data_IF_172035088849
#
_entry.id   IF_172035088849
#
_cell.length_a   1.000
_cell.length_b   1.000
_cell.length_c   1.000
_cell.angle_alpha   90.00
_cell.angle_beta   90.00
_cell.angle_gamma   90.00
#
_symmetry.space_group_name_H-M   'P 1'
#
loop_
_entity.id
_entity.type
_entity.pdbx_description
1 polymer ?
#
# COMPACT_ATOMS: atom_id res chain seq x y z
N UNK A 1 -32.61 54.55 -19.91
CA UNK A 1 -33.33 53.42 -20.53
C UNK A 1 -32.33 52.23 -19.68
N UNK A 2 -33.34 51.15 -18.85
CA UNK A 2 -32.99 50.55 -17.53
C UNK A 2 -31.91 49.02 -18.11
N UNK A 3 -31.52 48.68 -17.08
CA UNK A 3 -30.31 47.92 -16.81
C UNK A 3 -31.23 46.32 -16.92
N UNK A 4 -30.83 45.48 -17.79
CA UNK A 4 -31.23 44.38 -17.91
C UNK A 4 -30.53 43.15 -17.31
N UNK A 5 -30.39 42.82 -15.70
CA UNK A 5 -29.19 41.78 -16.24
C UNK A 5 -30.19 40.83 -16.81
N UNK A 6 -29.22 39.76 -16.97
CA UNK A 6 -29.87 38.38 -17.65
C UNK A 6 -29.90 37.50 -16.22
N UNK A 7 -30.99 37.20 -15.73
CA UNK A 7 -31.73 36.29 -14.89
C UNK A 7 -31.03 34.74 -15.13
N UNK A 8 -30.43 34.47 -14.57
CA UNK A 8 -29.75 33.15 -14.47
C UNK A 8 -30.92 31.90 -13.68
N UNK A 9 -31.73 31.34 -14.80
CA UNK A 9 -33.09 30.36 -14.18
C UNK A 9 -31.55 29.28 -13.30
N UNK A 10 -31.98 29.26 -11.92
CA UNK A 10 -31.74 28.32 -11.19
C UNK A 10 -32.65 27.07 -11.83
N UNK A 11 -32.23 26.32 -12.73
CA UNK A 11 -33.03 25.01 -13.02
C UNK A 11 -32.49 24.28 -12.25
N UNK A 12 -33.41 23.66 -10.72
CA UNK A 12 -32.96 22.76 -9.89
C UNK A 12 -32.77 20.82 -10.79
N UNK A 13 -32.76 21.02 -11.74
CA UNK A 13 -32.72 19.35 -12.56
C UNK A 13 -31.54 19.07 -12.73
N UNK A 14 -30.00 19.44 -11.94
CA UNK A 14 -28.81 19.46 -12.12
C UNK A 14 -29.18 17.57 -11.69
N UNK A 15 -29.65 17.15 -11.84
CA UNK A 15 -29.76 15.34 -12.08
C UNK A 15 -28.07 15.51 -12.42
N UNK A 16 -26.70 15.42 -11.67
CA UNK A 16 -25.59 14.47 -12.04
C UNK A 16 -26.58 12.92 -12.25
N UNK A 17 -26.34 12.60 -13.40
CA UNK A 17 -25.79 11.50 -14.08
C UNK A 17 -24.90 10.99 -13.38
N UNK A 18 -24.76 9.93 -12.55
CA UNK A 18 -23.48 9.33 -11.72
C UNK A 18 -23.54 8.43 -12.40
N UNK A 19 -22.08 7.90 -13.57
CA UNK A 19 -22.09 6.81 -14.65
C UNK A 19 -21.63 6.09 -13.63
N UNK A 20 -22.00 5.01 -13.72
CA UNK A 20 -21.95 4.01 -13.12
C UNK A 20 -20.77 3.50 -12.67
N UNK A 21 -19.99 3.61 -11.40
CA UNK A 21 -18.67 3.76 -10.97
C UNK A 21 -18.08 2.22 -11.28
N UNK A 22 -17.13 2.48 -11.85
CA UNK A 22 -16.35 0.67 -12.17
C UNK A 22 -15.51 0.50 -11.15
N UNK A 23 -16.32 -0.78 -10.59
CA UNK A 23 -15.58 -1.34 -9.65
C UNK A 23 -15.19 -2.51 -9.87
N UNK A 24 -15.35 -3.10 -11.03
CA UNK A 24 -14.43 -4.35 -11.41
C UNK A 24 -12.99 -4.84 -10.90
N UNK A 25 -12.52 -3.62 -11.73
CA UNK A 25 -10.78 -3.84 -11.40
C UNK A 25 -10.83 -4.27 -10.32
N UNK A 26 -11.00 -2.69 -8.87
CA UNK A 26 -10.83 -2.60 -7.41
C UNK A 26 -11.25 -4.45 -6.96
N UNK A 27 -12.63 -4.64 -7.61
CA UNK A 27 -12.56 -5.95 -6.83
C UNK A 27 -11.42 -6.97 -7.53
N UNK A 28 -11.10 -7.24 -8.32
CA UNK A 28 -10.36 -8.35 -8.88
C UNK A 28 -8.79 -7.86 -8.29
N UNK A 29 -8.42 -6.97 -7.90
CA UNK A 29 -7.00 -6.90 -6.87
C UNK A 29 -7.76 -7.20 -5.47
N UNK A 30 -9.00 -7.13 -5.31
CA UNK A 30 -9.13 -7.55 -3.68
C UNK A 30 -9.16 -8.72 -3.64
N UNK A 31 -9.39 -9.45 -4.84
CA UNK A 31 -9.39 -11.06 -5.02
C UNK A 31 -8.50 -11.86 -5.02
N UNK A 32 -7.20 -11.14 -5.68
CA UNK A 32 -6.16 -11.28 -5.52
C UNK A 32 -5.55 -11.12 -4.44
N UNK A 33 -5.48 -10.38 -3.81
CA UNK A 33 -4.80 -9.97 -2.25
C UNK A 33 -5.52 -10.64 -0.79
N UNK A 34 -6.63 -11.36 -1.19
CA UNK A 34 -7.62 -12.12 -0.39
C UNK A 34 -6.62 -13.48 -0.36
N UNK A 35 -6.40 -14.14 -1.71
CA UNK A 35 -6.37 -15.15 -2.43
C UNK A 35 -5.01 -15.40 -1.89
N UNK A 36 -3.78 -14.36 -1.97
CA UNK A 36 -2.42 -14.56 -1.46
C UNK A 36 -2.62 -14.98 0.34
N UNK A 37 -3.01 -13.92 1.10
CA UNK A 37 -3.15 -13.91 2.41
C UNK A 37 -4.15 -15.48 2.72
N UNK A 38 -4.79 -15.88 2.10
CA UNK A 38 -5.36 -17.07 2.37
C UNK A 38 -4.84 -18.10 1.96
N UNK A 39 -3.51 -18.22 1.02
CA UNK A 39 -2.60 -19.15 0.68
C UNK A 39 -1.54 -19.13 1.92
N UNK A 40 -1.49 -18.08 2.60
CA UNK A 40 -0.38 -17.53 3.94
C UNK A 40 -1.15 -18.07 5.03
N UNK A 41 -2.70 -17.89 5.43
CA UNK A 41 -2.90 -18.19 6.30
C UNK A 41 -3.08 -20.18 6.32
N UNK A 42 -3.23 -20.75 5.01
CA UNK A 42 -2.93 -21.90 4.77
C UNK A 42 -2.04 -22.78 5.10
N UNK A 43 -0.74 -22.00 4.88
CA UNK A 43 0.33 -22.26 4.48
C UNK A 43 0.98 -22.42 6.67
N UNK A 44 0.32 -21.53 7.21
CA UNK A 44 0.56 -21.00 8.72
C UNK A 44 0.15 -22.42 9.53
N UNK A 45 -1.06 -23.01 9.22
CA UNK A 45 -1.33 -24.36 9.31
C UNK A 45 -0.94 -25.46 9.37
N UNK A 46 -0.57 -25.78 7.72
CA UNK A 46 0.03 -26.76 7.58
C UNK A 46 1.52 -26.98 7.84
N UNK A 47 2.17 -25.93 7.56
CA UNK A 47 3.86 -26.41 8.03
C UNK A 47 4.35 -25.28 9.33
N UNK A 48 4.68 -26.21 9.94
CA UNK A 48 5.44 -25.67 10.92
C UNK A 48 6.40 -24.44 10.91
N UNK A 49 6.80 -23.75 12.21
CA UNK A 49 7.77 -22.78 12.43
C UNK A 49 9.62 -23.30 11.75
N UNK A 50 9.15 -22.58 10.76
CA UNK A 50 10.53 -22.89 10.28
C UNK A 50 11.18 -21.78 9.43
N UNK A 51 12.46 -21.61 9.05
CA UNK A 51 13.14 -20.65 8.70
C UNK A 51 12.71 -20.40 7.12
N UNK A 52 12.03 -21.78 6.64
CA UNK A 52 11.25 -21.90 5.20
C UNK A 52 10.25 -21.37 5.24
N UNK A 53 9.56 -21.47 6.05
CA UNK A 53 7.73 -20.91 6.83
C UNK A 53 8.76 -19.08 6.36
N UNK A 54 8.96 -18.69 6.84
CA UNK A 54 9.37 -17.19 7.42
C UNK A 54 9.69 -16.72 5.53
N UNK A 55 10.49 -17.52 5.16
CA UNK A 55 10.95 -16.83 3.85
C UNK A 55 9.88 -16.59 2.80
N UNK A 56 9.13 -17.91 2.95
CA UNK A 56 8.28 -17.83 1.89
C UNK A 56 7.21 -16.50 2.52
N UNK A 57 6.75 -16.50 3.85
CA UNK A 57 5.86 -15.22 4.04
C UNK A 57 6.28 -14.13 3.60
N UNK A 58 7.75 -13.33 4.12
CA UNK A 58 8.27 -11.98 3.26
C UNK A 58 7.82 -12.32 2.23
N UNK A 59 8.18 -13.38 1.26
CA UNK A 59 8.23 -13.00 -0.72
C UNK A 59 6.97 -12.80 -0.98
N UNK A 60 5.58 -13.52 0.25
CA UNK A 60 4.41 -13.36 -0.66
C UNK A 60 3.43 -12.36 0.27
N UNK A 61 4.59 -11.40 0.95
CA UNK A 61 4.03 -9.84 1.74
C UNK A 61 4.68 -9.10 0.63
N UNK A 62 5.94 -9.52 0.02
CA UNK A 62 5.98 -8.36 -0.60
C UNK A 62 5.32 -8.18 -1.94
N UNK A 63 5.03 -9.57 -2.71
CA UNK A 63 4.08 -9.61 -3.49
C UNK A 63 2.68 -8.83 -3.28
N UNK A 64 2.22 -9.09 -2.00
CA UNK A 64 1.14 -8.43 -1.68
C UNK A 64 1.01 -6.53 -2.01
N UNK A 65 2.18 -6.40 -1.11
CA UNK A 65 2.22 -4.74 -1.21
C UNK A 65 2.16 -4.27 -2.70
N UNK A 66 3.30 -4.89 -3.65
CA UNK A 66 3.06 -4.40 -4.90
C UNK A 66 1.63 -4.59 -5.53
N UNK A 67 0.78 -5.38 -5.06
CA UNK A 67 -0.68 -5.97 -5.91
C UNK A 67 -1.25 -4.36 -5.01
N UNK A 68 -1.44 -4.05 -3.71
CA UNK A 68 -2.13 -2.99 -3.10
C UNK A 68 -1.50 -1.62 -4.10
N UNK A 69 -0.31 -1.26 -4.00
CA UNK A 69 0.52 -0.04 -4.47
C UNK A 69 -0.45 0.16 -6.06
N UNK A 70 -0.07 -1.30 -6.85
CA UNK A 70 -0.46 -1.36 -8.07
C UNK A 70 -1.84 -1.07 -8.55
N UNK A 71 -3.18 -1.39 -7.31
CA UNK A 71 -4.16 -1.04 -8.22
C UNK A 71 -5.36 0.04 -7.12
N UNK A 72 -4.80 -0.27 -5.62
CA UNK A 72 -5.77 0.80 -4.69
C UNK A 72 -5.29 1.71 -4.83
N UNK A 73 -3.75 1.88 -5.14
CA UNK A 73 -3.43 3.47 -5.10
C UNK A 73 -3.56 4.29 -6.52
N UNK A 74 -4.29 3.49 -7.65
CA UNK A 74 -4.41 3.86 -8.40
C UNK A 74 -3.82 4.43 -9.52
N UNK A 75 -2.22 3.50 -9.33
CA UNK A 75 -0.77 4.45 -9.55
C UNK A 75 -0.53 3.82 -11.05
N UNK A 76 -1.18 2.98 -11.54
CA UNK A 76 -0.64 2.28 -12.91
C UNK A 76 -1.17 3.26 -13.34
N UNK A 77 -2.08 3.89 -13.81
CA UNK A 77 -2.33 4.63 -15.25
C UNK A 77 -2.15 6.42 -14.19
N UNK A 78 -2.21 6.82 -13.31
CA UNK A 78 -1.50 8.12 -13.12
C UNK A 78 -0.48 8.61 -12.75
N UNK A 79 -0.07 9.54 -12.38
CA UNK A 79 1.32 10.71 -12.97
C UNK A 79 1.90 9.91 -11.52
N UNK A 80 3.71 10.03 -12.34
CA UNK A 80 5.02 9.65 -11.86
C UNK A 80 4.78 9.98 -10.75
N UNK A 81 4.75 11.63 -10.55
CA UNK A 81 4.80 11.82 -8.83
C UNK A 81 3.87 11.43 -7.73
N UNK A 82 2.80 10.54 -8.15
CA UNK A 82 2.58 9.72 -6.74
C UNK A 82 3.23 8.64 -6.55
N UNK A 83 3.62 8.20 -7.42
CA UNK A 83 4.61 7.21 -6.95
C UNK A 83 5.90 7.09 -6.20
N UNK A 84 6.36 8.52 -6.60
CA UNK A 84 7.89 8.67 -5.98
C UNK A 84 7.22 9.29 -4.55
N UNK A 85 5.84 9.86 -4.39
CA UNK A 85 5.37 9.76 -3.07
C UNK A 85 5.62 9.18 -1.72
N UNK A 86 5.08 7.65 -2.35
CA UNK A 86 5.11 6.59 -1.29
C UNK A 86 6.62 5.78 -1.12
N UNK A 87 7.30 5.72 -2.50
CA UNK A 87 8.65 5.23 -2.64
C UNK A 87 9.44 6.00 -1.95
N UNK A 88 9.55 7.13 -1.65
CA UNK A 88 10.31 7.85 -1.02
C UNK A 88 10.27 7.45 0.87
N UNK A 89 9.09 7.63 1.11
CA UNK A 89 9.04 7.38 2.16
C UNK A 89 9.60 5.60 2.68
N UNK A 90 8.97 5.09 1.47
CA UNK A 90 9.32 3.64 1.91
C UNK A 90 10.82 3.37 1.90
N UNK A 91 11.68 3.65 0.93
CA UNK A 91 13.37 3.72 0.89
C UNK A 91 13.60 4.41 2.10
N UNK A 92 13.26 5.24 2.81
CA UNK A 92 13.67 5.95 4.10
C UNK A 92 13.22 5.24 5.31
N UNK A 93 11.81 4.57 5.09
CA UNK A 93 11.66 3.20 6.04
C UNK A 93 13.20 2.25 6.12
N UNK A 94 12.97 1.70 4.77
CA UNK A 94 14.28 0.28 4.77
C UNK A 94 15.36 0.79 5.57
N UNK A 95 15.37 2.33 4.83
CA UNK A 95 17.08 2.56 5.46
C UNK A 95 17.48 2.84 6.90
N UNK A 96 16.04 3.44 7.69
CA UNK A 96 16.27 3.34 8.50
C UNK A 96 16.19 2.02 9.68
N UNK A 97 15.56 1.31 9.21
CA UNK A 97 15.66 -0.42 9.61
C UNK A 97 16.93 -0.60 9.53
N UNK A 98 17.34 -0.73 8.58
CA UNK A 98 18.95 -0.87 8.24
C UNK A 98 19.87 -0.18 9.35
N UNK A 99 19.91 1.19 9.50
CA UNK A 99 20.79 1.96 10.30
C UNK A 99 20.47 1.47 12.22
N UNK A 100 18.89 1.51 12.34
CA UNK A 100 18.45 0.61 13.50
C UNK A 100 19.06 -0.36 13.93
N UNK A 101 19.52 -1.58 13.01
CA UNK A 101 19.42 -2.80 13.43
C UNK A 101 21.27 -3.13 13.07
N UNK A 102 22.05 -2.08 12.67
CA UNK A 102 23.55 -1.84 12.77
C UNK A 102 23.87 -1.30 13.63
N UNK A 103 23.31 -0.18 14.17
CA UNK A 103 23.42 0.65 15.06
C UNK A 103 23.42 0.15 16.45
N UNK A 104 22.06 -1.13 16.22
CA UNK A 104 21.50 -1.24 18.10
C UNK A 104 22.46 -2.41 18.00
N UNK A 105 22.84 -3.45 16.91
CA UNK A 105 24.50 -4.42 17.10
C UNK A 105 25.45 -3.80 17.77
N UNK A 106 25.61 -3.22 17.34
CA UNK A 106 26.97 -2.38 17.45
C UNK A 106 27.14 -1.97 18.90
N UNK A 107 26.46 -0.92 19.75
CA UNK A 107 25.90 -1.02 20.98
C UNK A 107 25.18 -1.82 22.01
N UNK A 108 25.13 -3.07 21.22
CA UNK A 108 24.68 -4.14 22.29
C UNK A 108 25.97 -4.60 22.18
N UNK A 109 26.60 -5.12 21.46
CA UNK A 109 28.38 -5.54 21.55
C UNK A 109 29.31 -5.03 22.26
N UNK A 110 28.94 -3.47 22.67
CA UNK A 110 29.59 -2.34 23.10
C UNK A 110 29.16 -2.85 24.69
N UNK A 111 27.89 -2.86 25.30
CA UNK A 111 27.30 -2.80 26.30
C UNK A 111 28.32 -4.44 27.28
N UNK A 112 27.56 -5.55 26.22
CA UNK A 112 27.96 -7.13 26.64
C UNK A 112 29.55 -6.90 27.05
N UNK A 113 30.31 -6.48 26.23
CA UNK A 113 31.89 -6.46 26.44
C UNK A 113 32.26 -5.48 27.56
N UNK A 114 31.25 -4.22 28.00
CA UNK A 114 31.68 -3.41 29.22
C UNK A 114 31.15 -4.31 30.76
N UNK A 115 30.29 -5.54 30.49
CA UNK A 115 29.93 -6.18 31.64
C UNK A 115 30.24 -7.92 31.71
N UNK A 116 31.35 -7.93 30.85
CA UNK A 116 32.35 -9.26 30.99
C UNK A 116 33.72 -8.93 31.57
#
# INVERSE_FOLDING_TARGET
MAHHAPENDYNAEGHAVHGKPNVKPILRALAWIVGITAFEFLLAFVMDASTLRNSIFIILTIFKAFFIVAEFMHLRHETKGLIWSIMIPMALLIWLLVALVSEGSFVGEAIFSAYK
#
